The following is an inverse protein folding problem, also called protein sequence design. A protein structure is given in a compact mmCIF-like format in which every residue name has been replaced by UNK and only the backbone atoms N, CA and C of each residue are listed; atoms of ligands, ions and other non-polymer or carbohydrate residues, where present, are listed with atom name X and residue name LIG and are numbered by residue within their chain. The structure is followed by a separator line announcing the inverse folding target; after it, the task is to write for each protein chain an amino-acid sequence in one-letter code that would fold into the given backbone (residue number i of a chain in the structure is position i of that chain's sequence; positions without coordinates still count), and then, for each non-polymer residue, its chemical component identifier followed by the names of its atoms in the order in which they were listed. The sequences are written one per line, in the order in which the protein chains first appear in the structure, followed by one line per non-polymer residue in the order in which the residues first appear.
data_IF_578142082428
#
_entry.id   IF_578142082428
#
_cell.length_a   1.000
_cell.length_b   1.000
_cell.length_c   1.000
_cell.angle_alpha   90.00
_cell.angle_beta   90.00
_cell.angle_gamma   90.00
#
_symmetry.space_group_name_H-M   'P 1'
#
loop_
_entity.id
_entity.type
_entity.pdbx_description
1 polymer ?
#
# COMPACT_ATOMS: atom_id res chain seq x y z
N UNK A 1 20.68 17.30 -4.23
CA UNK A 1 20.29 16.48 -2.77
C UNK A 1 21.64 15.90 -2.36
N UNK A 2 22.06 16.29 -0.83
CA UNK A 2 22.75 15.75 0.13
C UNK A 2 22.56 14.52 0.09
N UNK A 3 23.51 14.15 0.30
CA UNK A 3 23.60 12.13 0.62
C UNK A 3 22.76 12.34 2.27
N UNK A 4 23.42 13.58 3.32
CA UNK A 4 22.99 13.29 4.70
C UNK A 4 21.09 14.09 4.82
N UNK A 5 20.46 14.88 3.66
CA UNK A 5 19.11 14.44 3.74
C UNK A 5 18.67 13.06 3.41
N UNK A 6 19.07 12.53 2.12
CA UNK A 6 18.23 11.77 2.24
C UNK A 6 18.75 10.50 2.65
N UNK A 7 19.56 10.07 3.75
CA UNK A 7 19.73 9.34 4.84
C UNK A 7 18.96 9.61 6.07
N UNK A 8 18.68 11.14 6.09
CA UNK A 8 17.95 11.61 7.42
C UNK A 8 16.40 11.53 7.21
N UNK A 9 16.01 11.38 5.91
CA UNK A 9 14.60 11.00 5.30
C UNK A 9 13.97 9.53 5.36
N UNK A 10 15.24 8.88 4.89
CA UNK A 10 14.85 7.48 5.09
C UNK A 10 14.67 6.56 5.59
N UNK A 11 16.08 6.81 6.62
CA UNK A 11 16.08 5.96 7.94
C UNK A 11 14.74 5.69 8.95
N UNK A 12 13.78 7.17 8.80
CA UNK A 12 12.55 6.48 9.39
C UNK A 12 11.62 5.99 9.06
N UNK A 13 11.82 6.19 7.49
CA UNK A 13 10.73 5.14 6.61
C UNK A 13 10.99 3.42 6.73
N UNK A 14 12.62 3.07 7.09
CA UNK A 14 12.87 1.88 6.95
C UNK A 14 13.17 1.39 8.67
N UNK A 15 12.89 1.94 9.42
CA UNK A 15 12.36 1.76 10.80
C UNK A 15 10.82 1.85 10.70
N UNK A 16 10.23 1.91 9.71
CA UNK A 16 8.86 1.66 10.21
C UNK A 16 8.30 0.70 9.30
N UNK A 17 9.51 -0.06 8.68
CA UNK A 17 8.80 -1.23 8.10
C UNK A 17 9.16 -2.37 9.01
N UNK A 18 9.65 -2.43 10.33
CA UNK A 18 10.05 -3.59 11.23
C UNK A 18 8.83 -3.13 12.70
N UNK A 19 7.78 -1.99 12.07
CA UNK A 19 6.65 -1.49 12.82
C UNK A 19 5.57 -2.31 12.71
N UNK A 20 4.46 -2.32 13.68
CA UNK A 20 3.43 -2.85 13.20
C UNK A 20 2.49 -1.43 13.20
N UNK A 21 2.52 -0.68 12.08
CA UNK A 21 1.61 0.09 11.69
C UNK A 21 0.51 -0.37 10.78
N UNK A 22 -0.84 0.06 10.99
CA UNK A 22 -1.82 0.40 10.17
C UNK A 22 -1.20 0.61 8.36
N UNK A 23 -1.58 -0.30 7.42
CA UNK A 23 -1.06 -0.28 5.89
C UNK A 23 -1.46 1.34 5.75
N UNK A 24 -2.47 1.81 5.83
CA UNK A 24 -2.90 3.69 5.16
C UNK A 24 -1.80 4.33 5.86
N UNK A 25 -1.74 4.53 6.91
CA UNK A 25 -0.49 5.48 7.74
C UNK A 25 0.87 4.89 7.59
N UNK A 26 1.25 4.06 7.17
CA UNK A 26 2.25 3.32 6.05
C UNK A 26 2.50 4.35 5.33
N UNK A 27 1.75 4.00 4.19
CA UNK A 27 2.13 4.31 3.19
C UNK A 27 1.86 6.09 2.87
N UNK A 28 0.97 6.87 4.12
CA UNK A 28 0.99 8.10 4.07
C UNK A 28 2.18 8.86 4.46
N UNK A 29 3.07 8.02 5.32
CA UNK A 29 4.35 8.55 6.34
C UNK A 29 5.78 8.35 4.95
N UNK A 30 5.14 7.49 3.88
CA UNK A 30 5.80 7.10 2.86
C UNK A 30 5.99 8.23 1.82
N UNK A 31 4.27 9.04 1.35
CA UNK A 31 3.92 10.05 0.70
C UNK A 31 5.29 11.38 1.40
N UNK A 32 4.94 10.95 2.92
CA UNK A 32 5.04 12.31 3.01
C UNK A 32 6.98 12.52 3.24
N UNK A 33 7.72 11.27 3.36
CA UNK A 33 8.78 11.74 3.48
C UNK A 33 9.38 11.69 1.99
N UNK A 34 8.94 10.91 1.14
CA UNK A 34 8.70 11.46 -0.51
C UNK A 34 9.05 12.97 -0.83
N UNK A 35 7.78 13.70 -0.73
CA UNK A 35 7.41 15.32 -0.73
C UNK A 35 8.80 15.76 -0.17
N UNK A 36 9.18 15.23 1.05
CA UNK A 36 10.34 16.16 1.84
C UNK A 36 11.68 16.17 0.72
N UNK A 37 11.57 14.60 0.07
CA UNK A 37 12.85 14.50 -1.03
C UNK A 37 12.96 15.04 -2.12
N UNK A 38 11.23 14.81 -2.58
CA UNK A 38 10.99 15.24 -3.88
C UNK A 38 9.92 16.64 -3.81
N UNK A 39 10.28 17.84 -4.19
CA UNK A 39 9.36 19.00 -3.58
C UNK A 39 7.96 18.56 -4.94
N UNK A 40 6.91 18.15 -4.30
CA UNK A 40 6.00 18.55 -5.22
C UNK A 40 4.58 19.11 -4.42
N UNK A 41 3.36 19.14 -5.59
CA UNK A 41 2.05 19.94 -4.85
C UNK A 41 1.59 18.40 -4.07
N UNK A 42 1.48 17.57 -4.89
CA UNK A 42 0.39 16.50 -5.04
C UNK A 42 1.14 14.77 -4.84
N UNK A 43 0.77 14.03 -4.64
CA UNK A 43 1.98 12.29 -4.48
C UNK A 43 0.34 11.53 -4.24
N UNK A 44 1.20 10.31 -5.14
CA UNK A 44 -0.14 8.87 -5.01
C UNK A 44 0.25 8.31 -5.00
N UNK A 45 0.63 7.38 -3.93
CA UNK A 45 0.76 5.09 -4.05
C UNK A 45 -1.30 4.87 -4.78
N UNK A 46 -0.88 3.89 -6.39
CA UNK A 46 -1.95 3.49 -6.59
C UNK A 46 -1.62 2.16 -6.55
N UNK A 47 -2.90 1.10 -6.38
CA UNK A 47 -2.44 0.00 -6.97
C UNK A 47 -3.45 -0.57 -7.80
N UNK A 48 -2.70 -0.95 -8.50
CA UNK A 48 -3.29 -2.16 -9.86
C UNK A 48 -4.31 -3.18 -9.37
N UNK A 49 -5.57 -3.15 -9.74
CA UNK A 49 -6.64 -4.12 -9.70
C UNK A 49 -7.19 -4.33 -10.96
N UNK A 50 -6.44 -5.28 -11.94
CA UNK A 50 -6.91 -5.34 -13.36
C UNK A 50 -7.17 -4.59 -14.16
N UNK A 51 -8.45 -3.90 -14.84
CA UNK A 51 -8.26 -2.32 -15.40
C UNK A 51 -8.18 -1.10 -14.34
N UNK A 52 -8.18 -1.15 -13.49
CA UNK A 52 -8.16 -0.05 -12.61
C UNK A 52 -6.57 0.20 -11.96
N UNK A 53 -6.83 1.65 -11.80
CA UNK A 53 -5.97 1.87 -10.67
C UNK A 53 -6.56 2.84 -9.27
N UNK A 54 -6.41 1.78 -8.16
CA UNK A 54 -6.84 2.18 -6.92
C UNK A 54 -5.88 3.12 -5.94
N UNK A 55 -6.60 4.27 -5.45
CA UNK A 55 -5.55 5.01 -4.78
C UNK A 55 -5.72 4.27 -3.17
N UNK A 56 -4.42 4.08 -2.62
CA UNK A 56 -4.29 3.79 -1.23
C UNK A 56 -3.83 4.69 -0.58
N UNK A 57 -3.18 5.45 -1.00
CA UNK A 57 -2.52 6.86 -0.21
C UNK A 57 -2.26 8.26 -1.28
N UNK A 58 -2.76 9.31 -0.77
CA UNK A 58 -2.81 10.84 -1.49
C UNK A 58 -2.16 11.63 0.01
N UNK A 59 -1.50 12.29 -0.59
CA UNK A 59 -0.87 13.35 -0.19
C UNK A 59 -0.73 14.90 -1.19
N UNK A 60 -1.86 16.02 -0.21
CA UNK A 60 -1.71 17.17 -1.84
C UNK A 60 -3.20 16.61 -2.46
N UNK A 61 -3.46 15.95 -2.48
CA UNK A 61 -5.06 15.31 -3.42
C UNK A 61 -5.85 15.90 -2.61
N UNK A 62 -7.68 16.23 -3.07
CA UNK A 62 -8.51 16.09 -2.34
C UNK A 62 -8.81 14.75 -1.51
N UNK A 63 -9.31 14.73 -0.23
CA UNK A 63 -9.83 13.55 0.62
C UNK A 63 -10.66 12.31 -0.24
N UNK A 64 -11.10 13.25 -1.47
CA UNK A 64 -12.53 12.48 -1.99
C UNK A 64 -11.75 11.17 -3.58
N UNK A 65 -10.23 11.68 -3.36
CA UNK A 65 -9.57 10.95 -4.24
C UNK A 65 -8.99 8.99 -4.11
N UNK A 66 -9.58 9.20 -2.61
CA UNK A 66 -9.10 7.43 -2.30
C UNK A 66 -10.20 7.34 -2.10
N UNK A 67 -11.77 7.35 -2.54
CA UNK A 67 -12.93 7.02 -3.10
C UNK A 67 -12.99 6.77 -4.50
N UNK A 68 -11.98 7.07 -4.96
CA UNK A 68 -12.13 7.15 -6.46
C UNK A 68 -11.36 5.50 -7.35
N UNK A 69 -11.77 5.05 -8.40
CA UNK A 69 -10.86 4.39 -9.10
C UNK A 69 -10.86 4.40 -10.24
N UNK A 70 -9.32 4.68 -11.29
CA UNK A 70 -8.98 5.50 -12.42
C UNK A 70 -8.82 4.22 -13.45
N UNK A 71 -9.72 4.19 -14.29
CA UNK A 71 -9.99 3.53 -15.67
C UNK A 71 -8.60 3.40 -16.44
N UNK A 72 -7.47 2.42 -16.68
CA UNK A 72 -6.50 2.93 -17.21
C UNK A 72 -6.72 3.18 -18.50
N UNK A 73 -7.69 2.87 -19.31
CA UNK A 73 -7.91 3.03 -20.60
C UNK A 73 -8.74 4.61 -20.84
N UNK A 74 -9.01 5.10 -19.47
CA UNK A 74 -9.37 6.37 -19.94
C UNK A 74 -8.46 7.11 -19.39
N UNK A 75 -7.41 6.94 -18.87
CA UNK A 75 -6.04 7.76 -18.13
C UNK A 75 -4.73 7.52 -19.26
N UNK A 76 -4.33 7.68 -20.06
CA UNK A 76 -3.60 7.92 -20.96
C UNK A 76 -2.37 7.80 -20.70
N UNK A 77 -1.73 8.60 -19.43
CA UNK A 77 -0.67 9.18 -18.32
C UNK A 77 -0.48 7.62 -17.59
N UNK A 78 -1.14 7.18 -16.92
CA UNK A 78 -1.47 6.37 -16.39
C UNK A 78 -1.19 4.22 -17.43
N UNK A 79 -1.47 4.58 -18.14
CA UNK A 79 -0.90 3.44 -19.30
C UNK A 79 0.15 3.93 -19.46
N UNK A 80 0.64 4.95 -19.56
CA UNK A 80 2.17 5.21 -20.39
C UNK A 80 3.35 4.74 -19.17
N UNK A 81 2.66 5.30 -17.73
CA UNK A 81 3.41 4.71 -16.31
C UNK A 81 3.40 3.22 -16.19
N UNK A 82 2.66 2.45 -16.67
CA UNK A 82 2.51 1.17 -16.25
C UNK A 82 3.45 0.68 -17.25
N UNK A 83 3.37 0.89 -18.25
CA UNK A 83 4.28 0.13 -19.53
C UNK A 83 6.07 0.71 -19.55
N UNK A 84 6.28 1.96 -18.88
CA UNK A 84 7.78 1.95 -18.81
C UNK A 84 8.07 1.03 -17.53
N UNK A 85 9.44 1.14 -17.84
CA UNK A 85 10.49 0.03 -17.40
C UNK A 85 11.15 1.12 -15.96
N UNK A 86 10.46 2.14 -15.77
CA UNK A 86 11.00 2.84 -14.93
C UNK A 86 10.54 4.16 -14.61
N UNK A 87 10.71 5.52 -13.81
CA UNK A 87 10.53 6.23 -13.89
C UNK A 87 10.07 7.03 -15.35
N UNK A 88 9.23 7.75 -15.15
CA UNK A 88 8.73 9.10 -16.49
C UNK A 88 8.14 10.43 -16.16
N UNK A 89 8.64 11.24 -16.80
CA UNK A 89 7.98 12.34 -16.23
C UNK A 89 7.22 13.02 -17.84
N UNK A 90 6.64 13.64 -17.66
CA UNK A 90 5.32 14.10 -18.68
C UNK A 90 5.80 15.86 -18.20
N UNK A 91 6.13 16.41 -19.24
CA UNK A 91 6.72 18.04 -19.49
C UNK A 91 5.27 18.76 -19.75
N UNK A 92 4.90 19.59 -19.53
CA UNK A 92 3.76 20.84 -19.19
C UNK A 92 3.16 21.01 -20.49
N UNK A 93 4.03 20.47 -21.69
CA UNK A 93 3.20 20.25 -22.99
C UNK A 93 2.95 19.36 -23.39
N UNK A 94 2.74 18.51 -22.39
CA UNK A 94 2.32 17.18 -22.84
C UNK A 94 0.71 16.78 -23.33
N UNK A 95 0.52 16.68 -24.23
CA UNK A 95 -1.24 16.44 -25.02
C UNK A 95 -1.71 15.89 -24.13
N UNK A 96 -0.97 14.53 -23.03
CA UNK A 96 -2.23 13.80 -22.36
C UNK A 96 -2.66 14.51 -21.06
N UNK A 97 -3.94 14.26 -20.88
CA UNK A 97 -4.39 14.61 -19.81
C UNK A 97 -4.17 14.29 -18.73
N UNK A 98 -4.23 14.93 -17.87
CA UNK A 98 -3.46 14.49 -16.44
C UNK A 98 -4.86 13.64 -15.61
N UNK A 99 -4.71 12.90 -14.83
CA UNK A 99 -5.65 12.10 -14.53
C UNK A 99 -6.17 13.04 -12.50
N UNK A 100 -5.48 13.96 -11.96
CA UNK A 100 -5.36 14.50 -10.96
C UNK A 100 -6.25 15.81 -11.04
N UNK A 101 -6.34 16.42 -12.79
CA UNK A 101 -6.84 17.73 -12.77
C UNK A 101 -7.66 18.02 -12.08
N UNK A 102 -8.21 19.00 -11.10
CA UNK A 102 -8.93 19.45 -10.18
C UNK A 102 -9.41 18.70 -9.36
N UNK A 103 -8.19 18.06 -9.19
CA UNK A 103 -8.06 17.34 -7.38
C UNK A 103 -7.16 17.49 -6.53
N UNK A 104 -6.46 18.50 -6.84
CA UNK A 104 -5.28 19.37 -5.79
C UNK A 104 -6.04 20.06 -4.76
N UNK A 105 -5.51 19.85 -3.44
CA UNK A 105 -6.01 20.10 -2.36
C UNK A 105 -5.76 21.84 -2.29
N UNK A 106 -6.97 22.01 -1.26
CA UNK A 106 -6.88 23.76 -1.26
C UNK A 106 -6.83 24.48 -2.54
N UNK A 107 -7.39 24.33 -3.55
CA UNK A 107 -7.40 25.32 -4.93
C UNK A 107 -8.89 24.96 -5.31
N UNK A 108 -9.63 26.23 -5.05
CA UNK A 108 -10.99 26.24 -5.90
C UNK A 108 -11.08 26.85 -7.21
N UNK A 109 -11.44 25.80 -8.30
CA UNK A 109 -11.15 25.60 -10.15
C UNK A 109 -10.67 24.38 -10.60
N UNK A 110 -10.58 24.58 -12.12
CA UNK A 110 -9.65 23.67 -12.77
C UNK A 110 -8.53 24.32 -12.72
N UNK A 111 -7.86 23.97 -11.74
CA UNK A 111 -6.26 23.99 -12.15
C UNK A 111 -5.49 22.73 -12.32
N UNK A 112 -5.06 23.06 -13.75
CA UNK A 112 -4.33 22.07 -14.66
C UNK A 112 -3.15 21.56 -14.10
N UNK A 113 -3.02 20.36 -14.01
CA UNK A 113 -1.49 20.11 -13.36
C UNK A 113 -0.66 20.20 -14.89
N UNK A 114 0.91 21.16 -14.07
CA UNK A 114 1.47 21.55 -15.30
C UNK A 114 2.97 20.75 -15.46
N UNK A 115 3.62 19.67 -14.57
CA UNK A 115 4.54 19.01 -14.83
C UNK A 115 4.20 18.09 -13.47
N UNK A 116 4.43 16.25 -14.27
CA UNK A 116 3.97 15.16 -13.36
C UNK A 116 4.94 14.40 -13.87
N UNK A 117 4.97 13.40 -12.96
CA UNK A 117 5.70 12.27 -12.74
C UNK A 117 5.96 11.06 -12.02
N UNK A 118 6.07 9.88 -12.63
CA UNK A 118 5.58 8.71 -11.58
C UNK A 118 6.32 7.38 -12.70
N UNK A 119 6.16 6.70 -11.47
CA UNK A 119 7.01 5.15 -11.53
C UNK A 119 6.44 4.10 -11.44
N UNK A 120 6.52 2.88 -12.26
CA UNK A 120 5.75 1.83 -11.97
C UNK A 120 6.48 1.24 -10.49
N UNK A 121 5.71 0.24 -9.88
CA UNK A 121 6.11 -0.49 -8.76
C UNK A 121 5.86 -1.63 -9.10
N UNK A 122 6.56 -2.45 -8.85
CA UNK A 122 6.98 -4.16 -9.37
C UNK A 122 7.10 -4.55 -7.60
N UNK A 123 6.56 -5.61 -7.31
CA UNK A 123 6.17 -6.50 -6.00
C UNK A 123 6.68 -7.91 -6.85
N UNK A 124 7.74 -9.04 -6.62
CA UNK A 124 7.99 -9.83 -7.23
C UNK A 124 8.22 -10.16 -8.68
N UNK A 125 9.07 -9.29 -8.93
CA UNK A 125 8.46 -8.32 -10.40
C UNK A 125 7.21 -8.50 -11.06
N UNK A 126 6.46 -8.89 -10.49
CA UNK A 126 4.87 -8.02 -11.48
C UNK A 126 4.80 -6.73 -10.89
N UNK A 127 3.86 -5.76 -11.90
CA UNK A 127 3.33 -5.10 -11.89
C UNK A 127 2.03 -4.67 -10.49
N UNK A 128 2.37 -4.05 -9.42
CA UNK A 128 1.82 -3.49 -8.50
C UNK A 128 1.03 -2.92 -8.63
N UNK A 129 1.67 -1.41 -9.16
CA UNK A 129 0.95 -0.62 -9.00
C UNK A 129 1.46 0.84 -9.50
N UNK A 130 1.28 2.41 -9.13
CA UNK A 130 1.96 3.53 -9.58
C UNK A 130 2.15 4.15 -8.06
N UNK A 131 3.46 5.11 -8.02
CA UNK A 131 3.81 6.18 -7.58
C UNK A 131 3.66 7.37 -8.28
N UNK A 132 2.80 8.31 -7.96
CA UNK A 132 2.94 9.28 -8.68
C UNK A 132 3.07 10.68 -8.30
N UNK A 133 3.72 12.01 -8.70
CA UNK A 133 4.10 12.83 -7.83
C UNK A 133 3.75 14.02 -8.83
N UNK A 134 2.72 15.44 -8.58
CA UNK A 134 2.40 16.34 -9.61
C UNK A 134 2.38 17.91 -9.08
N UNK A 135 2.78 18.70 -9.76
CA UNK A 135 2.94 19.60 -9.64
C UNK A 135 2.86 20.72 -10.54
N UNK A 136 1.82 22.10 -9.89
CA UNK A 136 1.26 22.89 -10.34
C UNK A 136 2.29 24.44 -11.31
N UNK A 137 3.55 24.04 -10.73
CA UNK A 137 4.70 24.64 -11.11
C UNK A 137 5.37 24.03 -12.38
N UNK A 138 5.45 24.15 -13.63
CA UNK A 138 5.75 23.89 -14.81
C UNK A 138 7.19 23.44 -15.00
N UNK A 139 8.24 23.96 -13.72
CA UNK A 139 9.52 23.49 -14.20
C UNK A 139 9.76 22.67 -12.59
N UNK A 140 9.11 22.38 -12.13
CA UNK A 140 9.52 21.90 -10.61
C UNK A 140 10.51 20.61 -10.43
N UNK A 141 9.91 20.03 -11.38
CA UNK A 141 10.93 18.49 -12.10
C UNK A 141 11.65 19.03 -13.01
N UNK A 142 12.33 19.96 -13.10
CA UNK A 142 13.44 20.28 -14.23
C UNK A 142 14.87 19.75 -14.18
N UNK A 143 15.12 19.73 -12.41
CA UNK A 143 15.99 19.33 -11.44
C UNK A 143 15.90 18.02 -10.71
N UNK A 144 14.72 17.62 -10.83
CA UNK A 144 14.63 16.42 -10.07
C UNK A 144 15.31 15.26 -11.20
N UNK A 145 16.43 14.23 -10.29
CA UNK A 145 16.87 13.23 -10.94
C UNK A 145 16.05 11.93 -10.51
N UNK A 146 15.59 11.70 -11.82
CA UNK A 146 14.80 10.13 -12.03
C UNK A 146 15.52 9.15 -11.32
N UNK A 147 16.49 9.07 -11.20
CA UNK A 147 16.86 8.06 -9.96
C UNK A 147 16.62 8.27 -8.66
N UNK A 148 16.23 9.52 -8.52
CA UNK A 148 15.91 9.82 -6.91
C UNK A 148 14.49 9.48 -6.75
N UNK A 149 13.51 9.62 -7.77
CA UNK A 149 12.17 8.72 -7.91
C UNK A 149 12.15 6.93 -7.74
N UNK A 150 13.26 6.79 -8.55
CA UNK A 150 13.54 5.13 -8.73
C UNK A 150 13.70 4.73 -7.37
N UNK A 151 14.38 5.32 -6.29
CA UNK A 151 15.16 5.05 -5.21
C UNK A 151 14.46 4.92 -4.35
N UNK A 152 12.71 5.62 -4.34
CA UNK A 152 11.84 6.35 -3.77
C UNK A 152 10.83 5.11 -4.34
N UNK A 153 10.69 4.82 -5.51
CA UNK A 153 10.03 3.74 -6.05
C UNK A 153 9.94 2.18 -5.34
N UNK A 154 11.61 2.18 -5.62
CA UNK A 154 12.41 0.52 -4.93
C UNK A 154 12.04 0.50 -3.52
N UNK A 155 11.74 1.58 -2.30
CA UNK A 155 11.49 1.64 -0.91
C UNK A 155 9.74 1.81 -0.84
N UNK A 156 9.25 2.02 -1.91
CA UNK A 156 7.67 1.76 -1.51
C UNK A 156 7.28 0.97 -2.24
N UNK A 157 7.87 0.01 -3.02
CA UNK A 157 7.52 -1.79 -3.20
C UNK A 157 8.07 -2.35 -2.29
N UNK A 158 9.01 -2.61 -1.64
CA UNK A 158 9.60 -2.88 -0.79
C UNK A 158 8.37 -2.81 0.79
N UNK A 159 8.26 -1.07 0.95
CA UNK A 159 7.33 -1.18 2.09
C UNK A 159 5.66 -1.53 1.75
N UNK A 160 5.43 -1.93 0.45
CA UNK A 160 4.33 -2.41 0.14
C UNK A 160 4.50 -4.06 0.03
N UNK A 161 5.10 -4.49 -0.25
CA UNK A 161 5.64 -6.00 -0.01
C UNK A 161 5.53 -6.57 1.69
N UNK A 162 5.66 -5.61 2.47
CA UNK A 162 6.17 -6.18 3.55
C UNK A 162 4.66 -5.91 4.22
N UNK A 163 4.12 -4.82 4.10
CA UNK A 163 2.51 -4.64 4.32
C UNK A 163 1.99 -6.05 4.06
N UNK A 164 1.49 -6.34 2.66
CA UNK A 164 1.04 -7.40 2.32
C UNK A 164 1.13 -8.93 2.88
N UNK A 165 2.63 -8.68 2.87
CA UNK A 165 2.89 -9.83 3.99
C UNK A 165 2.52 -10.23 5.52
N UNK A 166 2.25 -8.48 5.78
CA UNK A 166 1.89 -9.10 7.42
C UNK A 166 0.43 -9.22 7.41
N UNK A 167 -0.30 -9.01 6.50
CA UNK A 167 -1.76 -8.88 6.66
C UNK A 167 -2.09 -10.17 6.05
N UNK A 168 -1.37 -11.06 4.87
CA UNK A 168 -1.80 -12.69 4.90
C UNK A 168 -1.26 -13.44 6.10
N UNK A 169 0.12 -12.71 7.09
CA UNK A 169 0.12 -13.69 8.19
C UNK A 169 -0.63 -13.54 9.29
N UNK A 170 -1.26 -12.56 9.30
CA UNK A 170 -2.61 -12.03 10.05
C UNK A 170 -3.74 -12.89 9.99
N UNK A 171 -4.13 -12.89 8.70
CA UNK A 171 -5.34 -13.55 7.97
C UNK A 171 -5.12 -15.36 8.25
N UNK A 172 -3.96 -15.90 8.43
CA UNK A 172 -3.14 -17.19 8.43
C UNK A 172 -4.02 -17.61 9.66
N UNK A 173 -2.64 -16.28 10.89
CA UNK A 173 -2.58 -16.89 12.05
C UNK A 173 -4.48 -16.92 12.55
N UNK A 174 -5.28 -16.02 12.11
CA UNK A 174 -6.85 -16.10 12.54
C UNK A 174 -7.38 -17.34 12.48
N UNK A 175 -6.83 -17.34 10.72
CA UNK A 175 -7.45 -18.89 10.43
C UNK A 175 -7.90 -20.18 11.33
N UNK A 176 -6.03 -20.33 11.58
CA UNK A 176 -5.42 -21.07 12.62
C UNK A 176 -5.92 -21.39 13.92
N UNK A 177 -6.35 -20.04 14.78
CA UNK A 177 -6.90 -19.82 15.61
C UNK A 177 -8.42 -20.24 15.33
N UNK A 178 -9.33 -19.85 15.12
CA UNK A 178 -10.59 -20.22 14.57
C UNK A 178 -10.63 -21.75 14.27
N UNK A 179 -9.67 -22.52 13.57
CA UNK A 179 -9.52 -24.07 13.67
C UNK A 179 -9.09 -24.79 14.72
N UNK A 180 -8.34 -24.16 15.31
CA UNK A 180 -8.06 -24.53 16.81
C UNK A 180 -9.32 -24.69 17.98
N UNK A 181 -9.77 -23.45 17.89
CA UNK A 181 -10.97 -23.60 18.55
C UNK A 181 -12.42 -24.11 18.71
N UNK A 182 -12.46 -24.32 16.62
CA UNK A 182 -13.58 -25.36 16.53
C UNK A 182 -12.78 -27.07 16.66
N UNK A 183 -11.70 -27.24 17.01
CA UNK A 183 -10.90 -29.01 17.26
C UNK A 183 -11.23 -29.00 18.80
N UNK A 184 -10.97 -27.69 19.90
CA UNK A 184 -10.82 -27.88 21.29
C UNK A 184 -12.61 -28.01 21.31
N UNK A 185 -13.44 -27.37 21.02
CA UNK A 185 -15.02 -27.79 21.26
C UNK A 185 -15.10 -29.12 21.15
N UNK A 186 -15.02 -29.57 19.51
CA UNK A 186 -15.03 -30.88 19.20
C UNK A 186 -14.95 -31.86 20.01
N UNK A 187 -12.88 -31.70 20.50
CA UNK A 187 -12.84 -32.67 21.75
C UNK A 187 -13.54 -32.62 22.94
N UNK A 188 -13.90 -31.56 23.58
CA UNK A 188 -14.58 -31.21 24.78
C UNK A 188 -16.08 -31.92 24.78
N UNK A 189 -16.18 -32.16 23.34
CA UNK A 189 -17.61 -32.60 23.21
C UNK A 189 -17.68 -33.96 23.11
N UNK A 190 -16.87 -35.10 22.68
CA UNK A 190 -16.26 -36.34 22.46
C UNK A 190 -16.11 -36.35 24.00
N UNK A 191 -15.62 -35.75 25.02
CA UNK A 191 -15.10 -36.24 26.29
C UNK A 191 -16.50 -36.37 27.49
N UNK A 192 -17.52 -35.32 26.34
CA UNK A 192 -18.65 -35.49 27.37
C UNK A 192 -19.92 -36.67 26.89
N UNK A 193 -19.42 -37.35 25.75
CA UNK A 193 -19.90 -38.44 25.37
C UNK A 193 -19.15 -40.02 25.87
N UNK A 194 -18.61 -39.88 26.70
CA UNK A 194 -18.03 -41.17 27.28
C UNK A 194 -18.99 -41.81 28.43
N UNK A 195 -20.12 -41.97 28.37
CA UNK A 195 -21.50 -41.46 29.24
C UNK A 195 -22.07 -43.47 29.00
N UNK A 196 -20.61 -44.54 29.54
CA UNK A 196 -21.09 -45.39 29.56
C UNK A 196 -22.46 -46.19 30.13
N UNK A 197 -23.02 -47.07 30.35
CA UNK A 197 -24.04 -47.25 31.57
C UNK A 197 -23.52 -48.40 32.05
N UNK A 198 -22.67 -49.08 31.77
CA UNK A 198 -22.05 -50.11 32.51
C UNK A 198 -20.93 -50.37 34.18
N UNK A 199 -21.58 -50.83 35.17
CA UNK A 199 -20.97 -50.99 36.30
C UNK A 199 -19.98 -50.67 36.48
N UNK A 200 -18.83 -51.27 35.54
CA UNK A 200 -17.63 -51.50 35.18
C UNK A 200 -17.08 -49.90 34.62
N UNK A 201 -17.79 -49.01 34.01
CA UNK A 201 -17.67 -47.66 33.52
C UNK A 201 -17.77 -46.88 34.39
N UNK A 202 -18.94 -46.66 34.99
CA UNK A 202 -19.50 -46.15 36.28
C UNK A 202 -18.23 -45.72 36.95
N UNK A 203 -17.18 -47.38 37.70
CA UNK A 203 -16.25 -47.09 38.41
C UNK A 203 -15.50 -46.63 38.29
N UNK A 204 -14.82 -47.14 36.97
CA UNK A 204 -13.84 -46.53 35.78
C UNK A 204 -13.65 -44.92 35.91
N UNK A 205 -14.81 -44.30 35.76
CA UNK A 205 -14.96 -42.42 35.95
C UNK A 205 -14.12 -41.78 37.35
N UNK A 206 -15.28 -43.00 38.91
CA UNK A 206 -15.12 -42.25 39.56
C UNK A 206 -13.55 -42.68 39.84
N UNK A 207 -12.92 -43.40 39.74
CA UNK A 207 -11.26 -43.82 39.88
C UNK A 207 -10.51 -42.43 38.92
N UNK A 208 -10.79 -41.96 38.04
CA UNK A 208 -10.69 -40.72 36.95
C UNK A 208 -10.60 -39.43 37.85
N UNK A 209 -11.63 -39.14 38.74
CA UNK A 209 -11.85 -38.06 39.59
C UNK A 209 -11.52 -37.99 40.82
N UNK A 210 -10.33 -38.86 41.60
CA UNK A 210 -9.40 -38.58 42.02
C UNK A 210 -7.77 -38.16 41.39
#
# INVERSE_FOLDING_TARGET
MTAHSLLTTLLPLVADLSRELPEGERYRRLLQAMRTLLPCDAAALLRLDGEWLVPLAVDGLSPDTLGRRFKISEHPRFAVLLSSPGPTRFDSDSELPDPYDGLVDGLHGHLEVHDCMGCPLFVDDHPWGLLTLDALDTERFDRVELDALQAFASLAAATVNVAERMEHLALRAEDEHQRAEIYRQASGQQHKEMIGQSKTHKRLVEEIKL
#
